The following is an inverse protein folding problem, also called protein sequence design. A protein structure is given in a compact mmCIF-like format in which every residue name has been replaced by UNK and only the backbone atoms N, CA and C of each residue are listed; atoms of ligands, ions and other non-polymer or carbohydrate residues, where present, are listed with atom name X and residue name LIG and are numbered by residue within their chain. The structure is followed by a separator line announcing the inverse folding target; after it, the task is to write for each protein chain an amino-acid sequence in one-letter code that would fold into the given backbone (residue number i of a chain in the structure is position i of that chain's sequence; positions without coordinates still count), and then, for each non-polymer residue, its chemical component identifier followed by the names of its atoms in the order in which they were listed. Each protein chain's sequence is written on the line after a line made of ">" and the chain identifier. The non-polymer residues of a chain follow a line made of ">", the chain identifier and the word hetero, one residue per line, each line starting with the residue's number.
data_IF_463137656023
#
_entry.id   IF_463137656023
#
_cell.length_a   1.000
_cell.length_b   1.000
_cell.length_c   1.000
_cell.angle_alpha   90.00
_cell.angle_beta   90.00
_cell.angle_gamma   90.00
#
_symmetry.space_group_name_H-M   'P 1'
#
loop_
_entity.id
_entity.type
_entity.pdbx_description
1 polymer ?
#
# COMPACT_ATOMS: atom_id res chain seq x y z
N UNK A 1 11.16 2.40 -10.77
CA UNK A 1 9.82 3.08 -11.38
C UNK A 1 9.10 3.56 -9.80
N UNK A 2 9.00 4.61 -9.07
CA UNK A 2 8.06 5.00 -7.89
C UNK A 2 6.96 5.67 -8.10
N UNK A 3 6.02 5.69 -7.17
CA UNK A 3 5.04 6.80 -7.42
C UNK A 3 5.33 8.13 -7.47
N UNK A 4 6.68 8.25 -7.39
CA UNK A 4 7.04 9.93 -7.93
C UNK A 4 6.73 10.27 -9.45
N UNK A 5 6.11 9.40 -10.13
CA UNK A 5 5.68 9.27 -11.63
C UNK A 5 4.17 9.61 -11.65
N UNK A 6 3.80 9.18 -10.67
CA UNK A 6 1.72 9.67 -10.83
C UNK A 6 1.63 10.61 -9.86
N UNK A 7 2.72 11.14 -8.39
CA UNK A 7 2.49 11.49 -7.61
C UNK A 7 2.46 10.95 -6.16
N UNK A 8 2.71 11.79 -5.48
CA UNK A 8 3.16 11.08 -3.99
C UNK A 8 1.48 10.95 -3.45
N UNK A 9 1.60 9.75 -2.33
CA UNK A 9 -0.10 9.72 -1.90
C UNK A 9 -0.12 10.60 -1.54
N UNK A 10 -1.54 11.26 -1.13
CA UNK A 10 -1.94 12.36 -0.42
C UNK A 10 -0.97 13.80 -0.04
N UNK A 11 -0.68 14.14 -1.23
CA UNK A 11 0.41 14.99 -1.78
C UNK A 11 -0.14 16.42 -1.77
N UNK A 12 -1.46 16.32 -1.81
CA UNK A 12 -2.55 17.97 -1.27
C UNK A 12 -2.84 17.68 -0.11
N UNK A 13 -2.58 16.78 0.84
CA UNK A 13 -3.45 16.87 2.43
C UNK A 13 -2.60 17.51 3.15
N UNK A 14 -3.33 18.34 4.35
CA UNK A 14 -2.77 18.17 5.25
C UNK A 14 -2.56 17.42 6.57
N UNK A 15 -1.93 17.24 7.31
CA UNK A 15 -1.65 16.35 8.43
C UNK A 15 -3.06 15.82 8.57
N UNK A 16 -3.79 16.47 9.45
CA UNK A 16 -4.89 16.73 10.05
C UNK A 16 -6.32 15.92 8.91
N UNK A 17 -6.24 16.47 7.71
CA UNK A 17 -7.40 15.65 6.47
C UNK A 17 -6.12 14.34 6.43
N UNK A 18 -5.22 13.88 6.14
CA UNK A 18 -5.02 12.96 5.99
C UNK A 18 -5.01 11.68 7.15
N UNK A 19 -4.79 12.25 8.19
CA UNK A 19 -5.37 11.16 9.57
C UNK A 19 -6.56 10.90 9.34
N UNK A 20 -7.69 12.01 9.25
CA UNK A 20 -8.84 11.69 9.36
C UNK A 20 -9.32 11.04 7.99
N UNK A 21 -8.84 11.30 6.86
CA UNK A 21 -8.95 10.38 5.39
C UNK A 21 -8.70 8.86 5.71
N UNK A 22 -7.45 8.53 6.51
CA UNK A 22 -7.11 7.28 6.34
C UNK A 22 -7.27 6.44 7.52
N UNK A 23 -7.52 7.37 8.59
CA UNK A 23 -8.15 6.65 10.10
C UNK A 23 -9.11 5.97 10.21
N UNK A 24 -10.04 6.93 9.70
CA UNK A 24 -11.37 7.30 9.86
C UNK A 24 -12.51 7.09 8.64
N UNK A 25 -11.85 7.01 7.72
CA UNK A 25 -12.42 6.72 6.02
C UNK A 25 -11.99 5.71 5.45
N UNK A 26 -11.06 5.17 6.12
CA UNK A 26 -9.95 4.15 5.39
C UNK A 26 -9.76 4.42 4.31
N UNK A 27 -9.35 5.65 3.64
CA UNK A 27 -8.69 5.96 2.46
C UNK A 27 -7.26 5.68 2.07
N UNK A 28 -7.00 4.60 0.83
CA UNK A 28 -5.64 3.88 0.39
C UNK A 28 -5.62 4.45 -0.86
N UNK A 29 -4.20 4.91 -1.13
CA UNK A 29 -4.28 4.92 -2.64
C UNK A 29 -4.83 3.92 -3.87
N UNK A 30 -5.18 4.67 -4.73
CA UNK A 30 -5.59 3.53 -6.10
C UNK A 30 -4.47 2.42 -6.05
N UNK A 31 -4.58 1.65 -6.01
CA UNK A 31 -3.60 0.01 -6.75
C UNK A 31 -3.96 -0.13 -8.11
N UNK A 32 -5.06 0.04 -8.56
CA UNK A 32 -5.66 0.21 -9.91
C UNK A 32 -4.56 0.81 -10.86
N UNK A 33 -4.02 1.88 -10.64
CA UNK A 33 -3.14 2.60 -11.25
C UNK A 33 -1.74 1.42 -11.53
N UNK A 34 -1.60 0.80 -10.74
CA UNK A 34 -0.69 0.05 -10.33
C UNK A 34 -0.46 -1.17 -11.01
N UNK A 35 -1.59 -1.57 -11.48
CA UNK A 35 -1.94 -3.03 -12.05
C UNK A 35 -1.24 -3.38 -13.49
N UNK A 36 -0.72 -2.06 -14.09
CA UNK A 36 0.11 -2.53 -15.81
C UNK A 36 1.28 -2.56 -15.12
N UNK A 37 1.91 -2.26 -13.78
CA UNK A 37 3.38 -1.55 -13.50
C UNK A 37 3.67 -3.27 -13.05
N UNK A 38 3.01 -3.61 -12.11
CA UNK A 38 3.63 -4.25 -11.08
C UNK A 38 2.73 -5.47 -10.94
N UNK A 39 3.30 -6.86 -10.95
CA UNK A 39 2.55 -7.79 -10.62
C UNK A 39 1.35 -8.30 -9.35
N UNK A 40 0.39 -8.77 -10.04
CA UNK A 40 -0.71 -8.77 -8.94
C UNK A 40 -0.55 -9.18 -7.63
N UNK A 41 0.69 -10.30 -7.52
CA UNK A 41 0.89 -10.67 -5.99
C UNK A 41 1.82 -9.77 -4.92
N UNK A 42 2.04 -8.87 -5.61
CA UNK A 42 2.85 -7.89 -5.46
C UNK A 42 1.81 -6.92 -4.44
N UNK A 43 0.80 -6.13 -5.33
CA UNK A 43 0.17 -5.76 -5.00
C UNK A 43 -0.88 -6.36 -4.03
N UNK A 44 -1.40 -7.21 -3.81
CA UNK A 44 -2.12 -8.25 -2.85
C UNK A 44 -1.36 -7.64 -1.61
N UNK A 45 0.15 -8.61 -2.05
CA UNK A 45 0.75 -7.98 -0.57
C UNK A 45 1.04 -6.40 0.09
N UNK A 46 0.62 -5.73 -0.70
CA UNK A 46 0.66 -4.03 -0.63
C UNK A 46 -0.69 -3.76 0.06
N UNK A 47 -1.80 -4.41 -0.71
CA UNK A 47 -3.26 -4.31 0.09
C UNK A 47 -3.45 -4.98 1.55
N UNK A 48 -3.04 -6.19 1.55
CA UNK A 48 -2.92 -7.14 3.25
C UNK A 48 -1.74 -6.21 4.01
N UNK A 49 -0.47 -5.48 3.62
CA UNK A 49 -0.30 -4.67 4.92
C UNK A 49 -0.86 -3.22 5.15
N UNK A 50 -1.93 -2.82 4.23
CA UNK A 50 -2.60 -1.94 4.85
C UNK A 50 -4.05 -1.64 5.37
N UNK A 51 -4.12 -3.26 5.75
CA UNK A 51 -5.50 -3.58 6.45
C UNK A 51 -5.93 -2.56 7.93
N UNK A 52 -7.02 -2.46 7.85
CA UNK A 52 -7.53 -1.31 8.92
C UNK A 52 -6.83 -1.52 10.17
N UNK A 53 -7.83 -3.15 10.64
CA UNK A 53 -7.32 -3.89 11.76
C UNK A 53 -5.78 -4.14 11.90
N UNK A 54 -4.89 -3.66 12.60
CA UNK A 54 -3.58 -4.13 13.08
C UNK A 54 -3.00 -5.80 12.73
N UNK A 55 -3.90 -6.44 13.16
CA UNK A 55 -3.83 -8.04 14.17
C UNK A 55 -4.23 -8.69 12.34
N UNK A 56 -4.39 -8.20 11.56
CA UNK A 56 -4.67 -8.66 9.81
C UNK A 56 -3.25 -8.59 9.28
N UNK A 57 -2.83 -7.64 9.78
CA UNK A 57 -1.64 -7.16 8.58
C UNK A 57 0.00 -8.40 8.89
N UNK A 58 0.27 -8.35 7.76
CA UNK A 58 1.10 -9.64 7.81
C UNK A 58 2.05 -8.92 8.57
N UNK A 59 2.92 -10.03 8.81
CA UNK A 59 4.49 -10.03 10.03
C UNK A 59 5.50 -9.25 9.04
N UNK A 60 6.48 -8.33 9.30
CA UNK A 60 8.02 -8.26 8.53
C UNK A 60 8.65 -9.52 8.25
N UNK A 61 8.24 -10.66 8.93
CA UNK A 61 9.11 -12.07 8.23
C UNK A 61 8.28 -12.14 6.83
N UNK A 62 6.90 -12.38 6.91
CA UNK A 62 5.76 -13.01 5.88
C UNK A 62 6.23 -11.78 4.95
N UNK A 63 6.35 -10.58 5.34
CA UNK A 63 6.65 -9.79 3.93
C UNK A 63 7.63 -10.28 2.94
N UNK A 64 8.81 -10.51 3.80
CA UNK A 64 10.55 -10.57 3.39
C UNK A 64 10.06 -12.11 2.75
N UNK A 65 9.58 -13.02 3.51
CA UNK A 65 9.55 -14.28 2.40
C UNK A 65 8.38 -13.83 1.21
N UNK A 66 7.30 -13.26 0.66
CA UNK A 66 6.57 -12.66 -0.10
C UNK A 66 7.41 -11.81 -1.20
N UNK A 67 8.30 -11.24 -0.68
CA UNK A 67 9.25 -10.23 -1.53
C UNK A 67 10.33 -10.95 -2.39
N UNK A 68 10.53 -11.71 -1.35
CA UNK A 68 11.97 -12.98 -1.95
C UNK A 68 11.70 -14.09 -3.01
N UNK A 69 10.42 -14.46 -2.74
CA UNK A 69 9.97 -15.62 -3.72
C UNK A 69 9.67 -14.90 -4.96
N UNK A 70 9.56 -13.24 -4.90
CA UNK A 70 9.08 -12.29 -6.22
C UNK A 70 10.09 -12.15 -7.07
N UNK A 71 11.63 -11.84 -6.15
CA UNK A 71 12.67 -11.21 -6.78
C UNK A 71 13.71 -12.22 -7.41
N UNK A 72 13.12 -13.86 -7.10
CA UNK A 72 13.98 -15.09 -7.92
C UNK A 72 13.21 -15.57 -8.74
#
# INVERSE_FOLDING_TARGET
>A
MTWGSCGYPYQDLSEHELYEAVKHHDVRPPISQLTNLYPRNLLVLIMEMWETDPLLRPSMNHVVERLSAYLT
#
